data_IF_623407507955
#
_entry.id   IF_623407507955
#
_cell.length_a   1.000
_cell.length_b   1.000
_cell.length_c   1.000
_cell.angle_alpha   90.00
_cell.angle_beta   90.00
_cell.angle_gamma   90.00
#
_symmetry.space_group_name_H-M   'P 1'
#
loop_
_entity.id
_entity.type
_entity.pdbx_description
1 polymer ?
#
# COMPACT_ATOMS: atom_id res chain seq x y z
N UNK A 1 10.10 7.54 -39.23
CA UNK A 1 8.81 8.15 -38.27
C UNK A 1 8.13 6.67 -37.34
N UNK A 2 8.26 6.85 -36.24
CA UNK A 2 8.35 6.13 -34.95
C UNK A 2 8.69 6.27 -33.92
N UNK A 3 7.90 6.93 -32.82
CA UNK A 3 8.62 7.79 -32.28
C UNK A 3 9.56 6.59 -31.22
N UNK A 4 11.07 7.11 -30.59
CA UNK A 4 11.55 6.48 -29.46
C UNK A 4 10.97 6.92 -28.19
N UNK A 5 10.42 5.75 -27.22
CA UNK A 5 9.98 5.64 -26.06
C UNK A 5 11.18 5.74 -25.58
N UNK A 6 11.61 6.94 -25.16
CA UNK A 6 12.10 7.99 -24.02
C UNK A 6 11.66 6.94 -23.02
N UNK A 7 12.89 6.38 -22.50
CA UNK A 7 13.27 5.93 -20.88
C UNK A 7 13.26 7.46 -20.19
N UNK A 8 12.01 7.49 -19.89
CA UNK A 8 11.84 8.65 -18.81
C UNK A 8 13.10 7.70 -17.72
N UNK A 9 14.17 8.90 -17.52
CA UNK A 9 15.23 9.29 -16.34
C UNK A 9 14.35 9.05 -14.97
N UNK A 10 13.83 7.98 -14.38
CA UNK A 10 13.37 7.91 -13.12
C UNK A 10 13.75 8.69 -12.50
N UNK A 11 13.38 9.60 -11.45
CA UNK A 11 14.19 10.55 -10.54
C UNK A 11 14.85 9.32 -10.00
N UNK A 12 15.98 9.82 -9.76
CA UNK A 12 16.51 9.04 -8.76
C UNK A 12 16.71 10.21 -7.48
N UNK A 13 15.41 9.67 -7.18
CA UNK A 13 14.98 10.66 -5.68
C UNK A 13 15.65 9.99 -4.86
N UNK A 14 16.83 11.18 -4.23
CA UNK A 14 17.11 11.12 -2.63
C UNK A 14 16.06 10.93 -1.86
N UNK A 15 16.66 9.94 -1.13
CA UNK A 15 15.51 9.34 0.61
C UNK A 15 15.39 10.32 1.53
N UNK A 16 15.87 11.73 0.85
CA UNK A 16 15.68 12.82 2.28
C UNK A 16 14.98 13.92 1.73
N UNK A 17 15.16 14.21 0.62
CA UNK A 17 13.91 14.87 -0.15
C UNK A 17 12.78 15.00 -0.05
N UNK A 18 12.01 15.56 0.85
CA UNK A 18 10.59 15.17 1.28
C UNK A 18 9.82 15.63 0.29
N UNK A 19 9.34 15.16 -0.75
CA UNK A 19 8.27 14.80 -1.71
C UNK A 19 6.90 15.81 -1.50
N UNK A 20 6.89 15.59 -0.13
CA UNK A 20 5.57 15.82 0.17
C UNK A 20 5.39 16.56 1.69
N UNK A 21 4.80 17.83 1.74
CA UNK A 21 4.91 18.84 2.79
C UNK A 21 4.82 17.78 3.95
N UNK A 22 3.08 16.80 3.84
CA UNK A 22 3.20 16.19 5.36
C UNK A 22 3.76 15.05 5.04
N UNK A 23 4.86 14.82 4.92
CA UNK A 23 5.87 13.96 4.91
C UNK A 23 6.42 14.05 7.09
N UNK A 24 7.21 12.64 7.20
CA UNK A 24 7.56 13.10 8.28
C UNK A 24 8.36 12.01 8.35
N UNK A 25 9.89 11.67 9.10
CA UNK A 25 10.38 10.38 9.62
C UNK A 25 9.40 9.57 10.93
N UNK A 26 9.53 8.41 10.14
CA UNK A 26 9.27 6.94 11.30
C UNK A 26 10.33 6.67 11.37
N UNK A 27 10.34 6.07 12.99
CA UNK A 27 11.71 5.26 13.50
C UNK A 27 10.87 3.97 13.47
N UNK A 28 10.11 3.12 13.15
CA UNK A 28 9.41 1.97 13.54
C UNK A 28 8.15 1.75 12.55
N UNK A 29 8.12 0.38 12.43
CA UNK A 29 6.86 0.62 12.07
C UNK A 29 5.41 0.49 12.88
N UNK A 30 5.61 0.47 14.01
CA UNK A 30 4.45 0.94 14.98
C UNK A 30 4.14 1.87 14.42
N UNK A 31 5.17 3.05 14.57
CA UNK A 31 5.01 4.48 14.04
C UNK A 31 4.20 4.68 12.72
N UNK A 32 4.00 4.16 11.97
CA UNK A 32 3.71 4.05 10.71
C UNK A 32 2.27 3.85 10.50
N UNK A 33 2.42 2.34 11.43
CA UNK A 33 0.87 1.94 11.84
C UNK A 33 -0.21 2.12 12.41
N UNK A 34 0.43 2.98 12.94
CA UNK A 34 -0.88 3.82 13.99
C UNK A 34 -0.66 5.48 14.03
N UNK A 35 -0.66 5.62 12.49
CA UNK A 35 -0.65 7.21 11.82
C UNK A 35 -1.84 7.35 11.32
N UNK A 36 -2.95 7.72 11.93
CA UNK A 36 -4.38 7.96 11.50
C UNK A 36 -4.33 8.78 10.38
N UNK A 37 -3.89 9.94 10.51
CA UNK A 37 -3.85 11.18 9.17
C UNK A 37 -3.73 10.33 8.21
N UNK A 38 -1.75 9.25 7.91
CA UNK A 38 -2.15 8.51 6.96
C UNK A 38 -2.80 7.66 6.49
N UNK A 39 -3.23 7.31 7.53
CA UNK A 39 -4.34 6.24 7.02
C UNK A 39 -5.63 6.46 6.14
N UNK A 40 -6.23 7.56 6.42
CA UNK A 40 -7.14 8.55 5.60
C UNK A 40 -7.12 8.88 4.12
N UNK A 41 -5.42 8.82 4.05
CA UNK A 41 -5.07 8.73 2.53
C UNK A 41 -5.52 7.57 2.25
N UNK A 42 -4.09 6.60 2.84
CA UNK A 42 -4.38 5.20 2.46
C UNK A 42 -5.41 4.79 2.36
N UNK A 43 -6.88 4.92 2.74
CA UNK A 43 -8.21 4.51 2.36
C UNK A 43 -7.86 4.77 0.78
N UNK A 44 -8.11 6.14 0.96
CA UNK A 44 -8.65 6.37 -0.73
C UNK A 44 -7.58 5.96 -1.60
N UNK A 45 -5.76 5.62 -1.35
CA UNK A 45 -4.80 5.04 -1.87
C UNK A 45 -4.91 3.42 -2.15
N UNK A 46 -5.45 3.11 -1.57
CA UNK A 46 -5.81 1.34 -1.34
C UNK A 46 -7.38 1.48 -2.37
N UNK A 47 -8.07 1.99 -2.15
CA UNK A 47 -9.28 2.09 -2.84
C UNK A 47 -8.67 2.11 -4.25
N UNK A 48 -8.20 3.48 -4.84
CA UNK A 48 -7.83 3.43 -6.32
C UNK A 48 -6.69 2.44 -6.56
N UNK A 49 -5.90 1.99 -5.87
CA UNK A 49 -4.89 1.04 -6.83
C UNK A 49 -5.75 -0.46 -6.82
N UNK A 50 -6.79 -1.20 -5.77
CA UNK A 50 -7.51 -2.05 -6.11
C UNK A 50 -9.02 -1.77 -7.24
N UNK A 51 -9.56 -0.59 -7.50
CA UNK A 51 -9.82 -0.37 -8.56
C UNK A 51 -9.40 -0.54 -9.98
N UNK A 52 -8.05 0.04 -9.98
CA UNK A 52 -7.42 0.32 -11.07
C UNK A 52 -6.92 -1.34 -11.46
N UNK A 53 -6.73 -2.15 -10.52
CA UNK A 53 -6.37 -3.53 -10.62
C UNK A 53 -7.33 -4.26 -11.25
N UNK A 54 -8.56 -4.45 -11.12
CA UNK A 54 -9.71 -4.88 -11.23
C UNK A 54 -10.32 -3.73 -12.42
N UNK A 55 -10.47 -2.65 -12.65
CA UNK A 55 -10.12 -2.54 -14.55
C UNK A 55 -9.87 -2.63 -15.14
N UNK A 56 -8.44 -3.19 -14.92
CA UNK A 56 -7.64 -3.73 -16.08
C UNK A 56 -7.56 -5.23 -15.98
N UNK A 57 -7.91 -5.94 -14.87
CA UNK A 57 -8.59 -7.47 -15.21
C UNK A 57 -9.29 -7.61 -15.76
N UNK A 58 -10.69 -6.96 -15.55
CA UNK A 58 -11.72 -6.97 -16.15
C UNK A 58 -12.16 -6.01 -17.88
N UNK A 59 -10.92 -5.51 -18.33
CA UNK A 59 -10.85 -4.69 -19.06
C UNK A 59 -11.95 -3.27 -19.54
N UNK A 60 -12.37 -2.87 -18.58
CA UNK A 60 -13.22 -1.71 -18.51
C UNK A 60 -13.49 -0.57 -17.38
N UNK A 61 -13.63 0.19 -16.66
CA UNK A 61 -13.00 1.05 -15.99
C UNK A 61 -14.39 0.75 -14.85
N UNK A 62 -13.96 0.95 -13.45
CA UNK A 62 -14.57 0.30 -12.46
C UNK A 62 -13.99 0.68 -11.02
N UNK A 63 -15.04 0.96 -10.36
CA UNK A 63 -14.70 1.45 -8.65
C UNK A 63 -15.16 0.52 -7.64
N UNK A 64 -13.65 0.32 -6.92
CA UNK A 64 -14.20 -0.94 -5.59
C UNK A 64 -13.51 -0.29 -4.38
N UNK A 65 -14.41 -0.19 -3.53
CA UNK A 65 -14.22 -0.28 -2.29
C UNK A 65 -13.75 -1.45 -1.45
N UNK A 66 -12.53 -1.36 -1.05
CA UNK A 66 -12.01 -2.28 -0.24
C UNK A 66 -12.66 -2.63 1.02
N UNK A 67 -12.92 -4.44 1.34
CA UNK A 67 -13.68 -3.97 2.57
C UNK A 67 -12.72 -4.48 3.56
N UNK A 68 -13.14 -3.50 5.04
CA UNK A 68 -12.05 -3.89 6.28
C UNK A 68 -11.92 -4.85 6.74
N UNK A 69 -13.18 -5.93 6.50
CA UNK A 69 -12.47 -7.38 6.98
C UNK A 69 -11.22 -8.22 5.98
N UNK A 70 -11.72 -7.78 5.02
CA UNK A 70 -10.09 -8.44 3.89
C UNK A 70 -8.87 -8.01 3.92
N UNK A 71 -9.00 -6.40 4.48
CA UNK A 71 -7.78 -5.72 5.03
C UNK A 71 -7.14 -6.36 6.44
N UNK A 72 -8.15 -6.57 6.99
CA UNK A 72 -8.18 -7.20 8.73
C UNK A 72 -7.37 -8.80 8.56
N UNK A 73 -7.92 -9.31 7.80
CA UNK A 73 -7.59 -10.74 7.65
C UNK A 73 -5.74 -10.45 6.75
N UNK A 74 -6.09 -10.31 5.59
CA UNK A 74 -4.73 -9.71 5.20
C UNK A 74 -3.42 -9.36 5.89
N UNK A 75 -3.67 -8.26 6.65
CA UNK A 75 -2.46 -7.49 7.89
C UNK A 75 -2.43 -8.83 8.99
N UNK A 76 -2.91 -9.74 8.97
CA UNK A 76 -3.01 -10.90 10.03
C UNK A 76 -1.91 -12.25 9.11
N UNK A 77 -2.39 -12.29 8.28
CA UNK A 77 -1.45 -13.22 7.06
C UNK A 77 0.13 -12.90 6.67
N UNK A 78 -0.17 -11.37 7.03
CA UNK A 78 1.52 -11.27 6.56
C UNK A 78 2.29 -11.18 7.95
N UNK A 79 1.96 -11.60 9.15
CA UNK A 79 2.09 -11.94 10.32
C UNK A 79 2.76 -10.33 10.55
N UNK A 80 2.13 -8.94 10.13
CA UNK A 80 1.83 -7.62 10.57
C UNK A 80 1.51 -7.27 12.20
N UNK A 81 0.34 -8.63 12.59
CA UNK A 81 0.09 -8.65 14.12
C UNK A 81 0.90 -8.46 14.93
N UNK A 82 2.18 -8.65 14.93
CA UNK A 82 3.17 -8.43 16.33
C UNK A 82 3.73 -6.94 16.70
N UNK A 83 3.38 -6.09 15.11
CA UNK A 83 3.84 -4.78 15.57
C UNK A 83 2.56 -3.90 16.30
N UNK A 84 1.56 -4.49 16.26
CA UNK A 84 0.33 -4.01 16.91
C UNK A 84 0.26 -4.21 18.34
N UNK A 85 0.10 -3.06 19.23
CA UNK A 85 -0.44 -3.17 20.87
C UNK A 85 -1.01 -4.48 20.96
N UNK A 86 -1.34 -4.99 22.12
CA UNK A 86 -2.02 -6.51 22.48
C UNK A 86 -3.40 -6.44 22.39
N UNK A 87 -4.02 -5.32 22.91
CA UNK A 87 -5.54 -5.02 22.61
C UNK A 87 -5.51 -4.48 21.84
N UNK A 88 -5.87 -4.96 20.64
CA UNK A 88 -6.41 -4.77 19.23
C UNK A 88 -7.51 -5.38 18.93
N UNK A 89 -8.81 -4.20 18.16
CA UNK A 89 -10.11 -5.07 17.05
C UNK A 89 -9.52 -5.27 15.79
N UNK A 90 -10.51 -6.17 15.24
CA UNK A 90 -10.44 -6.47 13.54
C UNK A 90 -10.58 -5.53 12.85
N UNK A 91 -11.05 -3.93 13.16
CA UNK A 91 -11.30 -2.85 12.59
C UNK A 91 -10.00 -1.62 12.56
N UNK A 92 -9.34 -2.36 13.51
CA UNK A 92 -7.76 -1.15 13.77
C UNK A 92 -6.81 -1.84 12.78
N UNK A 93 -6.87 -3.56 12.91
CA UNK A 93 -6.28 -4.24 12.00
C UNK A 93 -6.21 -3.89 10.68
N UNK A 94 -7.30 -3.27 10.29
CA UNK A 94 -7.89 -3.07 8.90
C UNK A 94 -7.24 -1.62 8.39
N UNK A 95 -7.32 -0.62 9.33
CA UNK A 95 -6.95 0.91 9.68
C UNK A 95 -5.52 0.78 9.64
N UNK A 96 -4.74 -0.43 9.74
CA UNK A 96 -3.11 -0.03 10.52
C UNK A 96 -2.81 -0.69 8.99
N UNK A 97 -3.67 -1.48 8.25
CA UNK A 97 -3.06 -1.63 6.50
C UNK A 97 -2.99 -0.41 5.80
N UNK A 98 -3.86 0.00 6.25
CA UNK A 98 -3.95 1.45 4.93
C UNK A 98 -2.59 2.54 5.35
N UNK A 99 -1.89 2.86 6.19
CA UNK A 99 -1.14 3.56 6.09
C UNK A 99 0.04 3.45 5.41
N UNK A 100 0.46 1.82 5.90
CA UNK A 100 1.64 1.11 5.67
C UNK A 100 1.38 1.61 3.88
N UNK A 101 0.57 0.71 3.44
CA UNK A 101 0.53 0.67 2.10
C UNK A 101 0.66 2.05 1.13
N UNK A 102 0.16 3.12 1.83
CA UNK A 102 0.06 4.69 1.23
C UNK A 102 1.59 4.51 1.68
N UNK A 103 2.33 4.57 2.77
CA UNK A 103 3.63 4.81 3.10
C UNK A 103 4.87 4.07 2.38
N UNK A 104 4.84 3.15 1.69
CA UNK A 104 5.45 2.32 1.05
C UNK A 104 5.20 2.84 -0.61
N UNK A 105 4.41 3.56 -0.78
CA UNK A 105 4.62 4.28 -2.12
C UNK A 105 4.76 5.71 -2.09
N UNK A 106 4.64 6.36 -1.28
CA UNK A 106 5.12 7.98 -0.93
C UNK A 106 6.95 7.91 -0.21
N UNK A 107 7.33 6.78 0.11
CA UNK A 107 8.54 6.96 0.47
C UNK A 107 9.55 5.96 -0.56
N UNK A 108 8.81 5.28 -1.88
CA UNK A 108 9.48 5.10 -2.87
C UNK A 108 9.95 3.52 -2.15
N UNK A 109 9.45 2.74 -1.64
CA UNK A 109 9.53 1.72 -1.09
C UNK A 109 8.48 0.29 -2.42
N UNK A 110 7.59 1.04 -2.49
CA UNK A 110 6.36 0.16 -3.39
C UNK A 110 5.46 1.54 -4.41
N UNK A 111 6.38 1.17 -5.65
CA UNK A 111 5.31 2.32 -6.82
C UNK A 111 4.30 1.35 -7.11
N UNK A 112 3.03 2.65 -7.50
CA UNK A 112 1.86 2.24 -7.96
C UNK A 112 1.98 1.08 -8.69
N UNK A 113 1.85 0.66 -9.97
CA UNK A 113 1.86 -0.04 -11.06
C UNK A 113 2.17 -1.05 -10.29
N UNK A 114 3.67 -1.46 -9.56
CA UNK A 114 3.93 -2.69 -8.76
C UNK A 114 2.86 -3.12 -7.61
N UNK A 115 2.14 -2.19 -6.73
CA UNK A 115 0.55 -2.44 -5.97
C UNK A 115 -0.65 -3.01 -6.88
N UNK A 116 -0.73 -2.33 -8.03
CA UNK A 116 -1.26 -2.95 -8.92
C UNK A 116 -1.13 -4.19 -9.66
N UNK A 117 0.04 -4.48 -10.06
CA UNK A 117 0.30 -6.14 -10.35
C UNK A 117 0.20 -6.76 -9.29
N UNK A 118 0.43 -6.72 -8.23
CA UNK A 118 0.48 -8.09 -7.50
C UNK A 118 -1.01 -7.98 -6.84
N UNK A 119 -2.17 -7.02 -7.04
CA UNK A 119 -3.50 -7.28 -6.25
C UNK A 119 -4.06 -7.58 -7.94
N UNK A 120 -3.73 -7.75 -9.07
CA UNK A 120 -4.15 -7.76 -10.64
C UNK A 120 -4.13 -9.60 -10.35
N UNK A 121 -2.83 -9.92 -10.34
CA UNK A 121 -2.97 -11.26 -10.39
C UNK A 121 -3.49 -12.32 -9.06
N UNK A 122 -3.91 -11.67 -8.45
CA UNK A 122 -4.75 -12.60 -7.16
C UNK A 122 -6.12 -12.99 -7.94
N UNK A 123 -6.89 -13.83 -7.52
CA UNK A 123 -8.31 -14.32 -8.11
C UNK A 123 -8.72 -14.15 -6.59
N UNK A 124 -8.06 -13.87 -5.28
CA UNK A 124 -8.58 -13.94 -3.92
C UNK A 124 -8.04 -12.58 -3.50
N UNK A 125 -9.20 -11.91 -3.18
CA UNK A 125 -8.40 -10.15 -2.84
C UNK A 125 -7.42 -10.33 -1.45
N UNK A 126 -7.83 -11.80 -0.46
CA UNK A 126 -7.44 -11.68 0.97
C UNK A 126 -5.75 -11.67 0.78
N UNK A 127 -5.81 -12.88 -0.09
CA UNK A 127 -3.85 -13.43 -0.85
C UNK A 127 -3.51 -12.17 -1.55
N UNK A 128 -4.44 -11.50 -2.48
CA UNK A 128 -3.97 -10.40 -3.11
C UNK A 128 -3.05 -9.29 -2.08
N UNK A 129 -3.95 -9.02 -0.99
CA UNK A 129 -3.79 -8.27 -0.03
C UNK A 129 -2.55 -8.93 1.01
N UNK A 130 -2.47 -10.10 1.23
CA UNK A 130 -1.38 -10.06 1.70
C UNK A 130 -0.48 -10.23 1.41
N UNK A 131 -0.06 -10.73 0.14
CA UNK A 131 1.02 -10.78 -0.80
C UNK A 131 2.02 -9.31 -0.53
N UNK A 132 0.77 -8.28 -1.12
CA UNK A 132 1.12 -7.11 -0.75
C UNK A 132 1.72 -6.35 0.41
N UNK A 133 1.35 -6.54 1.35
CA UNK A 133 1.57 -6.35 2.55
C UNK A 133 2.63 -7.26 3.00
N UNK A 134 2.79 -8.54 3.01
CA UNK A 134 4.52 -8.89 2.87
C UNK A 134 5.34 -8.45 2.11
N UNK A 135 5.16 -7.99 0.76
CA UNK A 135 6.35 -7.63 0.20
C UNK A 135 6.76 -5.87 0.46
N UNK A 136 5.80 -5.26 1.21
CA UNK A 136 5.75 -3.94 1.34
C UNK A 136 6.81 -3.94 2.71
N UNK A 137 6.37 -4.91 3.67
CA UNK A 137 7.21 -5.49 4.61
C UNK A 137 8.33 -5.68 4.47
N UNK A 138 8.81 -6.75 3.80
CA UNK A 138 10.50 -6.60 3.72
C UNK A 138 10.88 -5.78 3.04
N UNK A 139 10.27 -4.62 2.42
CA UNK A 139 11.33 -3.91 1.91
C UNK A 139 11.55 -2.03 2.27
N UNK A 140 10.48 -2.21 3.65
CA UNK A 140 10.55 -0.89 4.67
C UNK A 140 11.73 -1.34 5.46
N UNK A 141 12.84 -0.04 5.72
CA UNK A 141 13.78 -0.08 6.28
C UNK A 141 13.30 1.64 7.09
N UNK A 142 13.73 1.62 8.30
CA UNK A 142 13.79 2.25 9.65
C UNK A 142 15.51 3.04 9.79
#
# INVERSE_FOLDING_TARGET
MGRAYRKTKGLILNRHDRLFPFTKSYRSLTEVLTDHKLAALGDAYINFAYSLALSIKKGQPRGAKVKGAVLAEAFKKAGLRKHMPSRISSHMLADAAEPLIVYAWLYGYMPLDECVAILRKSEDSIEGFTQLLSTIKDRITF
#
